data_IF_651945525923
#
_entry.id   IF_651945525923
#
_cell.length_a   1.000
_cell.length_b   1.000
_cell.length_c   1.000
_cell.angle_alpha   90.00
_cell.angle_beta   90.00
_cell.angle_gamma   90.00
#
_symmetry.space_group_name_H-M   'P 1'
#
loop_
_entity.id
_entity.type
_entity.pdbx_description
1 polymer ?
#
# COMPACT_ATOMS: atom_id res chain seq x y z
N UNK A 1 -7.34 5.18 13.78
CA UNK A 1 -6.02 3.41 14.27
C UNK A 1 -5.60 3.62 15.68
N UNK A 2 -6.19 2.57 16.26
CA UNK A 2 -5.45 2.12 17.52
C UNK A 2 -4.00 1.55 17.86
N UNK A 3 -3.40 2.04 19.09
CA UNK A 3 -2.26 1.27 19.62
C UNK A 3 -2.67 0.80 20.42
N UNK A 4 -2.07 -0.74 20.53
CA UNK A 4 -2.27 -1.55 21.65
C UNK A 4 -0.86 -1.54 22.52
N UNK A 5 -0.87 -1.12 23.59
CA UNK A 5 0.54 -1.10 24.09
C UNK A 5 1.15 -2.46 24.80
N UNK A 6 2.43 -2.50 25.06
CA UNK A 6 2.90 -3.90 25.45
C UNK A 6 1.88 -4.53 27.15
N UNK A 7 1.63 -3.15 27.76
CA UNK A 7 0.60 -3.49 28.75
C UNK A 7 -1.04 -4.00 28.60
N UNK A 8 -1.33 -4.01 27.41
CA UNK A 8 -2.60 -4.25 26.61
C UNK A 8 -3.55 -3.10 26.46
N UNK A 9 -3.22 -2.00 27.34
CA UNK A 9 -4.28 -0.95 27.13
C UNK A 9 -3.98 -0.78 25.56
N UNK A 10 -5.52 -0.10 25.27
CA UNK A 10 -5.78 0.06 24.29
C UNK A 10 -6.15 1.98 23.91
N UNK A 11 -5.34 2.36 23.11
CA UNK A 11 -5.46 4.25 22.71
C UNK A 11 -5.76 4.47 21.44
N UNK A 12 -6.66 5.44 21.01
CA UNK A 12 -7.20 5.80 19.76
C UNK A 12 -5.49 7.11 19.08
N UNK A 13 -5.15 6.56 18.15
CA UNK A 13 -4.07 7.91 18.00
C UNK A 13 -4.14 8.08 16.63
N UNK A 14 -4.92 7.93 15.67
CA UNK A 14 -5.66 8.80 14.44
C UNK A 14 -7.28 8.51 14.84
N UNK A 15 -7.69 9.69 15.15
CA UNK A 15 -8.95 10.07 15.05
C UNK A 15 -9.72 10.69 13.58
N UNK A 16 -10.99 9.77 13.68
CA UNK A 16 -11.72 10.53 12.26
C UNK A 16 -11.20 10.28 10.93
N UNK A 17 -10.20 9.56 10.55
CA UNK A 17 -9.80 9.27 9.48
C UNK A 17 -10.21 7.94 8.76
N UNK A 18 -11.01 8.18 7.60
CA UNK A 18 -11.61 6.88 7.16
C UNK A 18 -10.90 6.39 5.85
N UNK A 19 -10.75 5.17 5.35
CA UNK A 19 -10.15 4.45 4.55
C UNK A 19 -8.69 4.08 4.14
N UNK A 20 -8.37 3.76 5.53
CA UNK A 20 -6.96 3.50 5.72
C UNK A 20 -6.72 2.00 5.27
N UNK A 21 -6.34 1.94 4.35
CA UNK A 21 -5.73 0.38 3.73
C UNK A 21 -4.72 0.12 4.10
N UNK A 22 -3.52 1.29 4.27
CA UNK A 22 -2.06 1.08 4.23
C UNK A 22 -1.47 2.11 5.35
N UNK A 23 -0.44 1.56 6.38
CA UNK A 23 0.39 2.41 7.44
C UNK A 23 1.64 1.72 7.75
N UNK A 24 2.59 2.89 7.27
CA UNK A 24 3.77 2.83 7.54
C UNK A 24 4.42 3.64 8.78
N UNK A 25 5.60 2.91 9.81
CA UNK A 25 6.10 4.02 10.59
C UNK A 25 7.18 5.34 10.45
N UNK A 26 7.04 6.21 11.28
CA UNK A 26 7.96 7.61 10.61
C UNK A 26 9.35 7.50 11.44
N UNK A 27 9.99 7.59 11.20
CA UNK A 27 11.20 7.84 11.79
C UNK A 27 11.56 9.38 12.71
N UNK A 28 10.62 10.20 12.72
CA UNK A 28 10.12 11.54 13.30
C UNK A 28 9.16 11.09 14.44
N UNK A 29 8.91 9.98 14.34
CA UNK A 29 7.38 9.62 15.69
C UNK A 29 6.21 9.66 14.61
N UNK A 30 5.67 9.01 14.60
CA UNK A 30 3.79 9.13 14.04
C UNK A 30 3.97 7.92 13.10
N UNK A 31 2.70 8.18 12.08
CA UNK A 31 2.68 7.25 11.25
C UNK A 31 2.25 8.37 9.56
N UNK A 32 3.05 7.57 8.96
CA UNK A 32 2.40 7.34 7.81
C UNK A 32 0.91 6.93 6.96
N UNK A 33 0.18 6.75 6.56
CA UNK A 33 -1.27 6.67 6.57
C UNK A 33 -1.57 6.74 5.40
N UNK A 34 -2.80 6.07 4.47
CA UNK A 34 -3.16 6.45 3.32
C UNK A 34 -5.25 6.65 3.08
N UNK A 35 -5.33 6.19 2.17
CA UNK A 35 -6.89 6.75 2.44
C UNK A 35 -7.28 7.90 1.11
N UNK A 36 -7.79 9.00 1.22
CA UNK A 36 -8.24 9.90 0.52
C UNK A 36 -7.10 10.82 -0.13
N UNK A 37 -5.73 10.82 0.84
CA UNK A 37 -4.66 11.25 0.75
C UNK A 37 -3.46 10.15 1.31
N UNK A 38 -1.87 10.31 0.97
CA UNK A 38 -0.97 10.07 1.96
C UNK A 38 -0.80 11.03 2.85
N UNK A 39 -0.86 10.98 3.99
CA UNK A 39 -0.31 12.07 5.39
C UNK A 39 0.53 11.18 6.41
N UNK A 40 1.38 12.35 6.63
CA UNK A 40 2.02 12.08 8.09
C UNK A 40 1.35 12.27 9.34
N UNK A 41 0.96 11.63 10.19
CA UNK A 41 0.59 11.89 11.16
C UNK A 41 1.01 11.82 13.01
N UNK A 42 1.40 12.57 13.49
CA UNK A 42 1.94 12.97 14.50
C UNK A 42 1.53 11.82 15.53
N UNK A 43 1.63 11.11 16.13
CA UNK A 43 1.36 9.96 17.26
C UNK A 43 1.45 11.15 18.65
N UNK A 44 2.12 12.38 19.10
CA UNK A 44 2.39 13.07 20.06
C UNK A 44 0.84 14.25 20.04
N UNK A 45 0.80 15.02 19.32
CA UNK A 45 -0.13 15.86 19.09
C UNK A 45 -1.15 16.09 17.76
N UNK A 46 -1.24 14.59 17.75
CA UNK A 46 -2.23 15.08 16.03
C UNK A 46 -2.20 15.72 14.99
N UNK A 47 -0.91 16.00 15.00
CA UNK A 47 -0.71 17.44 13.90
C UNK A 47 -0.56 15.89 12.92
N UNK A 48 -1.02 16.84 10.93
CA UNK A 48 -1.22 15.96 10.26
C UNK A 48 -0.74 16.79 8.61
N UNK A 49 0.55 16.02 8.21
CA UNK A 49 0.41 16.68 7.02
C UNK A 49 0.24 15.73 6.35
N UNK A 50 -0.18 16.62 4.87
CA UNK A 50 0.13 16.10 4.01
C UNK A 50 1.09 15.57 2.80
N UNK A 51 1.10 14.55 2.30
CA UNK A 51 2.49 13.61 2.03
C UNK A 51 2.25 13.82 0.12
N UNK A 52 0.77 13.39 -0.23
CA UNK A 52 0.44 13.20 -1.62
C UNK A 52 -1.09 13.40 -1.15
N UNK A 53 -1.38 14.71 -2.31
CA UNK A 53 -2.87 14.39 -2.23
C UNK A 53 -3.56 13.90 -3.59
N UNK A 54 -5.18 13.80 -3.02
CA UNK A 54 -5.32 12.97 -3.96
C UNK A 54 -5.76 13.17 -5.46
N UNK A 55 -6.02 14.96 -5.81
CA UNK A 55 -5.85 15.18 -6.83
C UNK A 55 -4.41 15.64 -8.08
N UNK A 56 -3.62 15.51 -7.19
CA UNK A 56 -2.32 15.20 -7.51
C UNK A 56 -2.15 14.20 -8.96
N UNK A 57 -3.06 12.91 -8.97
CA UNK A 57 -3.38 11.67 -9.64
C UNK A 57 -4.65 12.26 -10.04
N UNK A 58 -4.54 12.27 -11.42
CA UNK A 58 -5.66 12.59 -12.09
C UNK A 58 -6.51 11.16 -12.54
N UNK A 59 -7.84 11.23 -12.41
CA UNK A 59 -8.69 9.88 -12.25
C UNK A 59 -8.52 8.89 -11.15
N UNK A 60 -7.97 9.29 -10.01
CA UNK A 60 -7.68 8.78 -8.76
C UNK A 60 -8.86 8.77 -7.62
N UNK A 61 -9.36 8.03 -7.07
CA UNK A 61 -10.60 7.77 -6.36
C UNK A 61 -10.37 7.85 -4.49
N UNK A 62 -8.95 7.10 -4.50
CA UNK A 62 -8.18 7.15 -2.97
C UNK A 62 -6.87 6.44 -3.18
N UNK A 63 -6.21 6.10 -2.00
CA UNK A 63 -5.05 5.44 -2.37
C UNK A 63 -5.67 3.66 -1.55
N UNK A 64 -5.17 2.60 -1.57
CA UNK A 64 -5.25 1.56 -0.25
C UNK A 64 -4.31 1.72 0.26
N UNK A 65 -3.61 0.20 -0.27
CA UNK A 65 -2.19 0.08 0.92
C UNK A 65 -0.42 0.86 0.91
N UNK A 66 0.08 0.34 1.10
CA UNK A 66 1.18 1.33 1.27
C UNK A 66 2.44 0.41 1.77
N UNK A 67 3.82 0.57 1.48
CA UNK A 67 4.65 0.12 1.85
C UNK A 67 5.87 1.09 1.70
N UNK A 68 6.93 0.97 2.65
CA UNK A 68 8.27 1.85 2.82
C UNK A 68 9.61 0.39 2.50
N UNK A 69 10.27 1.16 1.36
CA UNK A 69 12.18 0.78 1.24
C UNK A 69 12.47 1.08 2.46
N UNK A 70 14.20 0.90 2.07
CA UNK A 70 14.93 0.94 3.57
C UNK A 70 15.91 2.31 3.29
N UNK A 71 15.08 3.11 2.41
CA UNK A 71 15.30 4.22 2.45
C UNK A 71 14.66 5.44 2.89
N UNK A 72 13.22 4.95 2.64
CA UNK A 72 12.05 5.45 3.63
C UNK A 72 11.21 6.42 2.05
N UNK A 73 11.54 5.38 0.95
CA UNK A 73 10.19 6.12 -0.03
C UNK A 73 8.97 4.97 0.15
N UNK A 74 8.11 5.88 0.22
CA UNK A 74 6.92 5.34 0.09
C UNK A 74 6.36 4.97 -1.26
N UNK A 75 6.01 3.71 -1.09
CA UNK A 75 5.58 2.89 -2.65
C UNK A 75 3.60 2.80 -2.03
N UNK A 76 2.88 3.02 -2.65
CA UNK A 76 1.18 3.15 -2.71
C UNK A 76 0.93 2.95 -4.01
N UNK A 77 -0.46 1.85 -3.73
CA UNK A 77 -1.04 1.91 -4.86
C UNK A 77 -2.62 3.26 -4.77
N UNK A 78 -2.85 3.68 -5.96
CA UNK A 78 -3.95 4.17 -6.20
C UNK A 78 -4.68 3.48 -7.32
N UNK A 79 -6.40 3.93 -6.39
CA UNK A 79 -7.69 3.42 -7.16
C UNK A 79 -8.21 4.68 -7.96
N UNK A 80 -8.90 4.13 -8.96
CA UNK A 80 -9.28 4.46 -10.17
C UNK A 80 -11.03 4.71 -10.10
N UNK A 81 -11.78 3.89 -9.51
CA UNK A 81 -12.92 3.90 -9.45
C UNK A 81 -13.53 3.55 -7.78
N UNK A 82 -14.62 3.97 -7.54
CA UNK A 82 -15.11 3.63 -5.71
C UNK A 82 -15.47 1.85 -6.08
N UNK A 83 -14.25 1.40 -5.32
CA UNK A 83 -14.26 0.05 -5.32
C UNK A 83 -16.04 -0.86 -4.47
N UNK A 84 -16.47 0.04 -4.07
CA UNK A 84 -17.55 -0.47 -2.70
C UNK A 84 -19.24 0.50 -3.41
N UNK A 85 -18.54 0.80 -4.87
CA UNK A 85 -19.56 1.80 -5.28
C UNK A 85 -20.47 1.00 -6.64
N UNK A 86 -20.38 0.15 -6.69
CA UNK A 86 -20.95 -0.93 -7.76
C UNK A 86 -20.22 0.06 -9.01
N UNK A 87 -18.84 0.69 -9.32
CA UNK A 87 -18.52 1.47 -10.55
C UNK A 87 -17.89 -0.25 -10.75
N UNK A 88 -17.79 0.02 -12.45
CA UNK A 88 -16.63 -0.93 -13.25
C UNK A 88 -15.69 -1.17 -12.73
N UNK A 89 -14.67 -1.94 -12.57
CA UNK A 89 -13.01 -1.86 -12.28
C UNK A 89 -12.12 -1.36 -13.58
N UNK A 90 -11.48 0.10 -12.67
CA UNK A 90 -10.45 0.60 -13.93
C UNK A 90 -9.34 0.73 -13.32
N UNK A 91 -8.48 0.34 -13.90
CA UNK A 91 -6.89 0.51 -13.28
C UNK A 91 -6.37 1.84 -12.87
N UNK A 92 -5.66 1.59 -11.41
CA UNK A 92 -4.71 2.18 -10.94
C UNK A 92 -3.58 1.95 -11.30
N UNK A 93 -2.67 2.66 -10.47
CA UNK A 93 -1.00 2.92 -11.06
C UNK A 93 -0.39 2.50 -9.16
N UNK A 94 0.81 1.99 -9.51
CA UNK A 94 1.63 2.02 -8.30
C UNK A 94 2.35 3.23 -8.59
N UNK A 95 2.84 3.97 -7.48
CA UNK A 95 3.61 5.27 -7.28
C UNK A 95 4.57 4.90 -6.24
N UNK A 96 5.58 5.72 -6.46
CA UNK A 96 6.50 5.70 -5.08
C UNK A 96 6.68 7.47 -5.26
N UNK A 97 6.38 8.33 -3.15
CA UNK A 97 6.95 9.10 -3.09
C UNK A 97 8.67 9.06 -2.63
N UNK A 98 9.27 10.24 -2.96
CA UNK A 98 10.53 10.01 -2.93
C UNK A 98 10.91 11.05 -1.64
N UNK A 99 12.00 10.84 -1.21
CA UNK A 99 12.54 11.85 0.42
C UNK A 99 12.41 13.31 0.37
N UNK A 100 12.31 13.51 -0.94
CA UNK A 100 12.35 15.16 -0.99
C UNK A 100 10.54 15.23 -1.39
N UNK A 101 10.14 14.74 -1.52
CA UNK A 101 8.24 14.70 -1.91
C UNK A 101 8.18 14.19 -3.22
N UNK A 102 8.93 14.21 -4.22
CA UNK A 102 8.72 13.97 -5.53
C UNK A 102 7.34 13.03 -5.71
N UNK A 103 6.78 12.71 -6.51
CA UNK A 103 5.79 11.65 -6.53
C UNK A 103 6.26 11.64 -8.16
N UNK A 104 6.70 9.89 -7.98
CA UNK A 104 6.62 9.14 -9.91
C UNK A 104 5.48 8.18 -9.77
N UNK A 105 5.32 8.16 -10.89
CA UNK A 105 4.22 6.55 -11.37
C UNK A 105 5.33 5.42 -11.26
N UNK A 106 5.27 4.23 -11.31
CA UNK A 106 6.30 3.21 -11.54
C UNK A 106 5.46 2.71 -12.16
N UNK A 107 4.00 2.08 -12.17
CA UNK A 107 3.97 0.92 -13.18
C UNK A 107 1.88 1.32 -13.63
N UNK A 108 1.39 0.84 -14.43
CA UNK A 108 0.05 0.88 -14.39
C UNK A 108 -0.82 -0.33 -14.39
N UNK A 109 -1.91 -0.46 -14.59
CA UNK A 109 -2.42 -1.32 -15.09
C UNK A 109 -3.71 -2.64 -13.38
N UNK A 110 -3.17 -1.78 -12.74
CA UNK A 110 -3.22 -2.27 -11.08
C UNK A 110 -5.08 -2.27 -11.03
N UNK A 111 -5.44 -3.45 -11.17
CA UNK A 111 -7.25 -3.19 -11.10
C UNK A 111 -7.50 -2.64 -9.31
N UNK A 112 -6.77 -3.69 -8.43
CA UNK A 112 -7.39 -3.74 -7.42
C UNK A 112 -6.07 -3.48 -6.39
N UNK A 113 -5.21 -2.41 -6.04
CA UNK A 113 -4.08 -2.27 -5.50
C UNK A 113 -4.26 -2.42 -4.20
N UNK A 114 -3.84 -3.72 -3.40
CA UNK A 114 -3.81 -4.08 -2.16
C UNK A 114 -2.19 -4.57 -1.28
N UNK A 115 -1.92 -5.03 -0.24
CA UNK A 115 -0.44 -5.91 0.27
C UNK A 115 0.06 -5.07 -0.24
N UNK A 116 1.22 -4.62 -0.15
CA UNK A 116 2.78 -4.50 -0.58
C UNK A 116 3.86 -4.56 0.23
N UNK A 117 4.99 -5.58 -0.50
CA UNK A 117 6.47 -5.74 0.35
C UNK A 117 7.50 -6.18 -0.50
N UNK A 118 8.37 -5.12 0.66
CA UNK A 118 9.82 -6.06 0.06
C UNK A 118 10.11 -6.89 0.19
N UNK A 119 11.23 -7.69 -0.69
CA UNK A 119 12.07 -8.53 -0.40
C UNK A 119 12.89 -8.39 1.09
N UNK A 120 13.56 -9.48 1.86
CA UNK A 120 14.24 -9.17 2.61
C UNK A 120 15.78 -8.19 2.59
N UNK A 121 16.24 -8.61 1.03
CA UNK A 121 17.34 -7.84 0.09
C UNK A 121 16.76 -6.51 -0.65
N UNK A 122 15.46 -6.31 -0.36
CA UNK A 122 15.06 -4.78 -1.06
C UNK A 122 15.22 -5.26 -2.58
N UNK A 123 15.40 -5.81 -3.26
CA UNK A 123 15.33 -6.44 -4.46
C UNK A 123 14.30 -6.53 -5.60
N UNK A 124 13.47 -6.86 -4.65
CA UNK A 124 11.88 -7.17 -5.14
C UNK A 124 10.77 -6.80 -4.25
N UNK A 125 9.62 -6.14 -5.17
CA UNK A 125 8.66 -5.51 -4.37
C UNK A 125 7.52 -6.40 -5.12
N UNK A 126 7.08 -7.07 -3.69
CA UNK A 126 5.48 -7.71 -4.34
C UNK A 126 3.64 -6.75 -4.31
N UNK A 127 3.33 -7.03 -4.94
CA UNK A 127 2.09 -6.33 -4.97
C UNK A 127 1.15 -7.19 -5.30
N UNK A 128 -0.22 -7.36 -4.01
CA UNK A 128 -1.43 -7.41 -4.62
C UNK A 128 -2.04 -6.96 -4.82
N UNK A 129 -2.93 -7.58 -6.42
CA UNK A 129 -3.64 -7.41 -7.36
C UNK A 129 -4.76 -7.87 -7.05
N UNK A 130 -6.30 -7.75 -6.39
CA UNK A 130 -7.13 -8.12 -5.60
C UNK A 130 -7.76 -8.50 -6.76
N UNK A 131 -8.16 -7.68 -7.94
CA UNK A 131 -9.21 -8.03 -8.77
C UNK A 131 -8.96 -8.53 -10.22
N UNK A 132 -7.66 -8.94 -10.08
CA UNK A 132 -6.86 -10.05 -11.11
C UNK A 132 -6.10 -10.93 -10.50
N UNK A 133 -6.65 -11.23 -9.20
CA UNK A 133 -6.42 -12.56 -8.94
C UNK A 133 -5.08 -13.42 -8.53
N UNK A 134 -4.11 -12.38 -8.60
CA UNK A 134 -2.84 -12.70 -8.50
C UNK A 134 -1.82 -11.23 -7.71
N UNK A 135 -0.92 -11.78 -7.45
CA UNK A 135 0.47 -10.82 -7.02
C UNK A 135 1.15 -10.76 -7.57
N UNK A 136 1.86 -9.66 -8.43
CA UNK A 136 2.74 -8.89 -9.12
C UNK A 136 4.45 -9.26 -8.12
N UNK A 137 5.37 -9.35 -8.81
CA UNK A 137 6.36 -8.69 -8.37
C UNK A 137 7.31 -8.04 -9.74
N UNK A 138 8.00 -6.96 -8.60
CA UNK A 138 9.12 -6.17 -9.27
C UNK A 138 10.44 -6.00 -8.74
N UNK A 139 11.54 -5.86 -10.05
CA UNK A 139 13.04 -5.99 -9.66
C UNK A 139 12.87 -4.43 -9.53
N UNK A 140 13.42 -3.96 -8.52
CA UNK A 140 13.46 -2.61 -7.66
C UNK A 140 15.24 -1.84 -8.13
N UNK A 141 14.91 -0.91 -8.52
CA UNK A 141 16.86 -0.64 -8.69
C UNK A 141 16.70 0.15 -7.36
N UNK A 142 18.01 1.07 -7.70
CA UNK A 142 18.64 1.51 -6.30
C UNK A 142 18.13 2.89 -5.76
N UNK A 143 17.63 3.45 -7.07
CA UNK A 143 16.61 5.20 -7.05
C UNK A 143 15.50 4.48 -6.72
N UNK A 144 14.37 3.98 -6.60
CA UNK A 144 14.00 2.98 -6.14
C UNK A 144 12.70 3.18 -7.44
N UNK A 145 13.17 3.48 -8.20
CA UNK A 145 12.91 2.61 -10.13
C UNK A 145 11.78 0.99 -9.82
N UNK A 146 11.21 0.80 -10.48
CA UNK A 146 10.87 -0.63 -10.78
C UNK A 146 10.96 -0.74 -12.12
N UNK A 147 11.30 -2.57 -12.49
CA UNK A 147 11.27 -2.77 -13.86
C UNK A 147 9.89 -3.25 -14.50
N UNK A 148 9.44 -3.70 -15.34
CA UNK A 148 8.15 -4.16 -15.89
C UNK A 148 7.94 -5.87 -14.71
N UNK A 149 6.58 -5.92 -14.23
CA UNK A 149 6.11 -6.81 -13.33
C UNK A 149 6.06 -8.45 -13.72
N UNK A 150 6.01 -9.02 -13.31
CA UNK A 150 6.06 -10.29 -13.57
C UNK A 150 4.96 -10.87 -12.71
N UNK A 151 4.04 -12.18 -13.44
CA UNK A 151 3.54 -12.45 -12.04
C UNK A 151 4.34 -13.24 -11.34
N UNK A 152 4.05 -13.08 -10.02
CA UNK A 152 4.88 -14.21 -9.02
C UNK A 152 4.23 -15.81 -8.21
N UNK A 153 2.32 -14.89 -8.09
CA UNK A 153 1.54 -16.01 -8.03
C UNK A 153 0.36 -15.60 -8.97
N UNK A 154 -0.44 -16.76 -9.01
CA UNK A 154 -1.86 -16.73 -9.43
C UNK A 154 -2.58 -17.80 -8.26
N UNK A 155 -3.43 -16.61 -7.61
CA UNK A 155 -4.53 -16.96 -6.67
C UNK A 155 -6.00 -17.64 -6.80
N UNK A 156 -6.01 -16.94 -8.63
CA UNK A 156 -7.52 -17.23 -8.85
C UNK A 156 -7.84 -15.80 -10.17
N UNK A 157 -8.70 -15.66 -9.93
CA UNK A 157 -9.70 -14.59 -10.85
C UNK A 157 -9.91 -13.64 -10.02
N UNK A 158 -9.42 -13.58 -9.00
CA UNK A 158 -10.37 -11.80 -8.61
C UNK A 158 -11.97 -12.17 -8.30
N UNK A 159 -12.49 -13.23 -8.39
CA UNK A 159 -13.54 -13.89 -7.54
C UNK A 159 -13.65 -14.90 -6.63
N UNK A 160 -13.11 -16.12 -7.27
CA UNK A 160 -12.78 -17.27 -6.56
C UNK A 160 -11.35 -16.68 -5.62
N UNK A 161 -9.96 -16.04 -5.51
CA UNK A 161 -9.42 -15.91 -4.41
C UNK A 161 -8.91 -14.28 -4.89
N UNK A 162 -8.98 -13.65 -3.68
CA UNK A 162 -8.89 -11.97 -3.32
C UNK A 162 -7.71 -11.55 -2.95
N UNK A 163 -6.36 -11.63 -3.53
CA UNK A 163 -5.03 -11.04 -2.28
C UNK A 163 -5.83 -10.11 -2.30
N UNK A 164 -5.10 -9.98 -0.71
CA UNK A 164 -5.34 -8.59 0.45
C UNK A 164 -4.09 -8.43 1.06
N UNK A 165 -3.98 -7.94 2.22
CA UNK A 165 -2.32 -7.68 2.90
C UNK A 165 -1.59 -8.90 2.55
N UNK A 166 -0.43 -7.90 2.21
CA UNK A 166 0.63 -8.81 2.02
C UNK A 166 1.95 -8.51 3.03
N UNK A 167 2.45 -9.89 3.69
CA UNK A 167 3.84 -9.55 4.28
C UNK A 167 4.91 -10.34 3.63
N UNK A 168 6.00 -10.03 3.72
CA UNK A 168 7.36 -10.76 3.42
C UNK A 168 8.00 -11.01 4.87
N UNK A 169 8.65 -12.42 5.02
CA UNK A 169 8.74 -12.93 5.98
C UNK A 169 10.48 -12.73 6.00
N UNK A 170 11.19 -12.87 7.13
CA UNK A 170 12.73 -12.77 7.18
C UNK A 170 13.68 -13.77 6.23
N UNK A 171 12.98 -14.81 5.95
CA UNK A 171 13.35 -16.12 5.00
C UNK A 171 13.18 -15.64 3.74
N UNK A 172 11.78 -14.59 3.23
CA UNK A 172 11.82 -14.41 2.30
C UNK A 172 10.53 -14.82 1.66
N UNK A 173 9.84 -15.44 2.55
CA UNK A 173 8.61 -16.40 2.34
C UNK A 173 7.21 -15.51 2.21
N UNK A 174 6.36 -15.13 1.56
CA UNK A 174 5.62 -14.11 0.93
C UNK A 174 4.37 -14.73 1.50
N UNK A 175 3.12 -13.93 2.74
CA UNK A 175 2.40 -14.30 3.75
C UNK A 175 1.21 -13.29 2.39
N UNK A 176 0.09 -14.00 2.17
CA UNK A 176 -0.32 -13.31 1.56
C UNK A 176 -2.14 -13.46 2.12
N UNK A 177 -3.10 -12.26 2.34
CA UNK A 177 -4.32 -13.06 3.04
C UNK A 177 -4.94 -13.14 1.98
N UNK A 178 -6.24 -13.80 2.15
CA UNK A 178 -7.45 -14.04 1.04
C UNK A 178 -8.67 -13.13 1.46
N UNK A 179 -9.35 -12.28 0.81
CA UNK A 179 -10.38 -11.81 2.19
C UNK A 179 -11.30 -12.71 1.70
N UNK A 180 -11.44 -14.09 0.76
CA UNK A 180 -11.97 -15.21 1.03
C UNK A 180 -12.39 -16.28 1.91
N UNK A 181 -11.03 -16.04 2.72
CA UNK A 181 -10.60 -16.79 3.49
C UNK A 181 -9.30 -17.18 3.28
N UNK A 182 -8.66 -17.89 4.84
CA UNK A 182 -7.74 -18.54 4.93
C UNK A 182 -7.39 -19.16 3.91
N UNK A 183 -6.25 -19.39 3.24
CA UNK A 183 -5.65 -20.77 2.39
C UNK A 183 -4.39 -21.04 2.55
#
# INVERSE_FOLDING_TARGET
VFLLDRAGAVSQVVPKRRGIGGMALHEKGGLVVGGRDIAWVSLGDGATKTLLALDAISGATGFNDLTTDRAGRIYVGSLAYKVFGGEAPRPGHLHVIDLDGTMRTLSDGVLLTNGLGFSPDGRHLYHSDARAGLVRAYDVAADGSVGPWRSFAVLGDGQSAVPDGLKVAGDGSVWVADAHGAR
#
